data_IF_756563707327
#
_entry.id   IF_756563707327
#
_cell.length_a   1.000
_cell.length_b   1.000
_cell.length_c   1.000
_cell.angle_alpha   90.00
_cell.angle_beta   90.00
_cell.angle_gamma   90.00
#
_symmetry.space_group_name_H-M   'P 1'
#
loop_
_entity.id
_entity.type
_entity.pdbx_description
1 polymer ?
#
# COMPACT_ATOMS: atom_id res chain seq x y z
N UNK A 1 12.52 -5.52 6.40
CA UNK A 1 12.73 -5.47 5.05
C UNK A 1 12.99 -6.91 5.23
N UNK A 2 12.67 -7.53 3.96
CA UNK A 2 13.04 -8.98 3.77
C UNK A 2 13.96 -8.89 2.87
N UNK A 3 14.63 -9.99 2.70
CA UNK A 3 16.09 -10.50 2.31
C UNK A 3 15.45 -10.95 0.65
N UNK A 4 14.36 -11.48 0.33
CA UNK A 4 13.50 -11.89 -0.87
C UNK A 4 12.40 -11.52 -0.88
N UNK A 5 11.70 -11.77 -2.26
CA UNK A 5 10.15 -10.75 -2.33
C UNK A 5 9.14 -11.72 -3.43
N UNK A 6 7.95 -11.88 -3.59
CA UNK A 6 7.49 -12.95 -4.57
C UNK A 6 8.44 -12.46 -6.10
N UNK A 7 8.72 -13.44 -6.66
CA UNK A 7 8.57 -12.94 -8.65
C UNK A 7 7.20 -12.48 -8.96
N UNK A 8 7.99 -11.34 -9.76
CA UNK A 8 6.76 -10.90 -10.33
C UNK A 8 6.47 -11.49 -11.10
N UNK A 9 6.30 -12.64 -11.79
CA UNK A 9 5.81 -13.87 -12.79
C UNK A 9 5.09 -14.56 -11.57
N UNK A 10 5.20 -14.67 -10.68
CA UNK A 10 4.48 -15.69 -9.33
C UNK A 10 2.80 -15.51 -9.75
N UNK A 11 1.99 -17.08 -9.42
CA UNK A 11 0.33 -16.85 -9.58
C UNK A 11 -0.27 -15.89 -8.30
N UNK A 12 0.42 -15.07 -7.59
CA UNK A 12 -0.13 -14.66 -6.78
C UNK A 12 -0.01 -12.41 -6.94
N UNK A 13 1.15 -12.47 -7.51
CA UNK A 13 1.39 -11.24 -8.33
C UNK A 13 0.74 -10.91 -9.45
N UNK A 14 0.35 -12.15 -10.27
CA UNK A 14 -0.29 -12.18 -11.72
C UNK A 14 -1.81 -11.57 -11.42
N UNK A 15 -2.58 -12.46 -10.37
CA UNK A 15 -3.89 -12.43 -9.92
C UNK A 15 -3.95 -11.02 -9.90
N UNK A 16 -2.92 -10.77 -8.94
CA UNK A 16 -3.41 -9.54 -7.62
C UNK A 16 -2.54 -8.07 -8.73
N UNK A 17 -2.21 -8.22 -9.94
CA UNK A 17 -1.68 -7.29 -10.71
C UNK A 17 -2.81 -5.66 -10.83
N UNK A 18 -3.84 -5.68 -11.13
CA UNK A 18 -5.08 -5.18 -11.84
C UNK A 18 -5.41 -4.44 -10.08
N UNK A 19 -5.41 -4.90 -8.74
CA UNK A 19 -6.06 -4.45 -7.65
C UNK A 19 -4.72 -3.79 -7.26
N UNK A 20 -3.50 -4.23 -7.50
CA UNK A 20 -2.15 -3.52 -7.09
C UNK A 20 -2.46 -2.17 -7.71
N UNK A 21 -2.39 -2.28 -9.23
CA UNK A 21 -2.32 -1.15 -9.63
C UNK A 21 -3.43 0.02 -9.51
N UNK A 22 -4.80 -0.62 -9.17
CA UNK A 22 -5.48 0.23 -8.59
C UNK A 22 -5.25 1.12 -7.44
N UNK A 23 -4.75 0.58 -6.95
CA UNK A 23 -4.50 1.07 -5.44
C UNK A 23 -3.12 1.73 -4.85
N UNK A 24 -2.14 1.88 -6.00
CA UNK A 24 -1.44 2.72 -6.32
C UNK A 24 -2.06 4.42 -6.56
N UNK A 25 -2.95 3.51 -8.00
CA UNK A 25 -3.76 5.15 -8.78
C UNK A 25 -4.25 5.86 -8.03
N UNK A 26 -5.19 5.46 -7.05
CA UNK A 26 -5.71 5.68 -6.00
C UNK A 26 -5.11 6.22 -4.60
N UNK A 27 -4.18 5.60 -4.33
CA UNK A 27 -3.04 6.27 -3.49
C UNK A 27 -3.40 5.38 -2.09
N UNK A 28 -4.27 4.56 -1.89
CA UNK A 28 -5.10 4.16 -0.48
C UNK A 28 -3.62 3.80 0.49
N UNK A 29 -2.89 2.99 0.01
CA UNK A 29 -2.11 2.16 1.05
C UNK A 29 -1.42 3.09 1.61
N UNK A 30 -1.43 2.89 3.57
CA UNK A 30 -1.26 4.02 4.03
C UNK A 30 0.71 3.80 4.38
N UNK A 31 1.10 2.99 3.35
CA UNK A 31 2.72 2.99 3.33
C UNK A 31 3.06 2.89 1.72
N UNK A 32 4.32 3.78 1.88
CA UNK A 32 5.10 3.50 0.46
C UNK A 32 4.12 3.93 -1.06
N UNK A 33 2.62 4.64 -0.77
CA UNK A 33 2.15 5.28 -1.51
C UNK A 33 2.94 6.70 -2.31
N UNK A 34 2.55 6.99 -3.36
CA UNK A 34 2.46 7.96 -4.30
C UNK A 34 1.13 8.80 -4.57
N UNK A 35 1.31 9.94 -3.98
CA UNK A 35 -0.27 10.75 -4.25
C UNK A 35 0.03 12.07 -5.27
N UNK A 36 1.27 12.10 -5.93
CA UNK A 36 1.81 13.26 -6.56
C UNK A 36 0.55 14.11 -7.67
N UNK A 37 0.13 13.05 -8.14
CA UNK A 37 -0.68 13.10 -9.50
C UNK A 37 -2.12 13.62 -9.06
N UNK A 38 -2.34 13.21 -7.56
CA UNK A 38 -3.91 13.59 -7.29
C UNK A 38 -3.76 14.72 -6.35
N UNK A 39 -2.71 15.34 -6.05
CA UNK A 39 -2.25 16.70 -5.35
C UNK A 39 -3.33 17.50 -5.87
N UNK A 40 -2.95 18.02 -6.99
CA UNK A 40 -2.93 20.12 -7.65
C UNK A 40 -5.22 19.93 -7.62
N UNK A 41 -5.93 18.59 -8.35
CA UNK A 41 -6.99 18.68 -8.69
C UNK A 41 -7.91 17.73 -7.55
N UNK A 42 -7.65 17.20 -6.63
CA UNK A 42 -8.08 16.52 -5.39
C UNK A 42 -7.61 16.96 -4.29
N UNK A 43 -6.63 16.48 -3.99
CA UNK A 43 -6.01 16.26 -2.08
C UNK A 43 -5.53 17.88 -1.78
N UNK A 44 -4.98 18.63 -2.47
CA UNK A 44 -4.27 20.00 -2.25
C UNK A 44 -5.52 20.70 -1.88
N UNK A 45 -6.77 21.31 -2.77
CA UNK A 45 -8.01 21.78 -1.96
C UNK A 45 -8.52 21.79 -0.76
N UNK A 46 -8.54 19.94 -1.08
CA UNK A 46 -8.83 19.66 0.62
C UNK A 46 -7.63 19.69 1.88
N UNK A 47 -6.53 19.76 1.48
CA UNK A 47 -6.03 20.01 2.39
C UNK A 47 -5.97 21.79 2.80
N UNK A 48 -6.27 22.43 1.75
CA UNK A 48 -6.71 23.80 1.75
C UNK A 48 -7.42 24.31 2.61
N UNK A 49 -8.74 23.40 2.59
CA UNK A 49 -10.08 23.65 3.02
C UNK A 49 -10.19 23.05 4.34
N UNK A 50 -9.04 22.37 4.73
CA UNK A 50 -9.09 21.79 6.26
C UNK A 50 -8.09 23.20 6.85
N UNK A 51 -7.21 23.64 6.38
CA UNK A 51 -5.94 24.90 6.71
C UNK A 51 -7.07 26.08 6.76
N UNK A 52 -7.58 26.38 6.47
CA UNK A 52 -8.62 27.37 6.40
C UNK A 52 -9.83 27.57 7.61
N UNK A 53 -10.10 26.52 7.38
CA UNK A 53 -11.28 25.94 8.61
C UNK A 53 -10.98 25.66 10.11
N UNK A 54 -9.48 25.20 10.44
CA UNK A 54 -8.75 24.50 11.45
C UNK A 54 -7.87 25.82 12.54
N UNK A 55 -8.56 25.97 13.33
CA UNK A 55 -7.65 27.40 14.30
C UNK A 55 -6.35 26.70 14.51
N UNK A 56 -5.49 26.72 14.21
CA UNK A 56 -3.85 26.70 14.69
C UNK A 56 -3.37 25.80 15.85
N UNK A 57 -4.40 26.59 17.05
CA UNK A 57 -4.00 25.97 18.34
C UNK A 57 -4.76 24.82 18.52
N UNK A 58 -6.13 24.27 17.64
CA UNK A 58 -6.41 23.01 17.34
C UNK A 58 -6.13 22.10 16.07
N UNK A 59 -5.31 22.46 16.10
CA UNK A 59 -4.66 22.00 14.56
C UNK A 59 -4.13 20.85 15.23
N UNK A 60 -3.76 20.31 15.95
CA UNK A 60 -3.17 19.05 17.13
C UNK A 60 -3.90 18.20 17.48
N UNK A 61 -3.50 16.80 17.01
CA UNK A 61 -4.70 15.90 17.30
C UNK A 61 -3.84 14.29 17.39
N UNK A 62 -4.43 13.50 17.98
CA UNK A 62 -3.62 11.97 18.01
C UNK A 62 -3.86 10.91 16.93
N UNK A 63 -2.64 10.52 16.34
CA UNK A 63 -1.47 10.59 17.28
C UNK A 63 -0.97 12.17 16.97
N UNK A 64 -0.12 12.65 17.61
CA UNK A 64 0.41 14.21 17.66
C UNK A 64 1.57 14.36 16.98
N UNK A 65 2.24 13.14 16.62
CA UNK A 65 3.53 13.58 15.07
C UNK A 65 2.72 13.52 14.19
N UNK A 66 1.51 13.55 13.90
CA UNK A 66 0.88 13.71 12.35
C UNK A 66 0.49 15.30 12.27
N UNK A 67 0.69 15.56 10.78
CA UNK A 67 -0.01 16.97 10.18
C UNK A 67 -1.34 16.39 9.89
N UNK A 68 -1.78 17.72 10.00
CA UNK A 68 -3.82 17.81 9.22
C UNK A 68 -3.44 17.00 8.05
N UNK A 69 -2.93 17.19 7.04
CA UNK A 69 -2.88 16.11 5.85
C UNK A 69 -3.05 15.28 5.82
N UNK A 70 -2.02 14.15 7.19
CA UNK A 70 -2.12 12.75 7.56
C UNK A 70 -3.20 12.78 8.03
N UNK A 71 -3.98 13.05 8.84
CA UNK A 71 -4.90 12.76 9.66
C UNK A 71 -6.46 12.98 8.38
N UNK A 72 -6.40 13.62 7.66
CA UNK A 72 -7.23 14.18 6.37
C UNK A 72 -7.18 12.72 5.36
N UNK A 73 -5.50 12.24 5.03
CA UNK A 73 -5.39 11.51 3.86
C UNK A 73 -5.99 10.12 4.74
N UNK A 74 -5.62 10.06 6.14
CA UNK A 74 -5.69 8.41 6.88
C UNK A 74 -7.30 8.34 6.84
N UNK A 75 -8.36 8.79 7.27
CA UNK A 75 -9.51 9.04 7.07
C UNK A 75 -9.92 9.29 5.55
N UNK A 76 -9.85 9.15 5.01
CA UNK A 76 -10.75 9.84 3.50
C UNK A 76 -10.25 7.90 2.96
N UNK A 77 -8.82 8.10 2.08
CA UNK A 77 -8.58 7.36 1.56
C UNK A 77 -7.87 6.04 2.05
N UNK A 78 -6.99 6.14 3.41
CA UNK A 78 -6.59 5.03 4.00
C UNK A 78 -7.73 4.26 5.04
N UNK A 79 -8.78 4.41 4.84
CA UNK A 79 -9.87 4.25 5.54
C UNK A 79 -10.64 4.35 4.99
N UNK A 80 -11.86 5.04 4.16
CA UNK A 80 -12.77 4.61 3.92
C UNK A 80 -12.45 4.58 2.55
N UNK A 81 -12.51 4.85 1.16
CA UNK A 81 -11.55 4.38 0.24
C UNK A 81 -11.60 2.78 0.41
N UNK A 82 -10.59 2.66 1.38
CA UNK A 82 -9.80 1.32 1.51
C UNK A 82 -10.69 0.37 1.81
N UNK A 83 -12.21 0.60 2.81
CA UNK A 83 -13.03 -0.11 3.34
C UNK A 83 -13.84 -0.75 2.10
N UNK A 84 -14.13 0.44 1.10
CA UNK A 84 -14.76 -0.02 -0.54
C UNK A 84 -13.85 -1.36 -1.12
N UNK A 85 -12.77 -1.44 -1.36
CA UNK A 85 -12.31 -1.96 -1.98
C UNK A 85 -11.82 -3.44 -1.02
N UNK A 86 -12.61 -3.57 -0.46
CA UNK A 86 -12.21 -4.70 0.52
C UNK A 86 -13.24 -5.90 -0.42
N UNK A 87 -14.52 -5.82 -0.88
CA UNK A 87 -15.21 -6.74 -1.18
C UNK A 87 -14.53 -6.91 -2.78
N UNK A 88 -14.13 -6.00 -3.93
CA UNK A 88 -13.08 -6.19 -4.72
C UNK A 88 -12.22 -7.25 -4.49
N UNK A 89 -11.25 -7.00 -3.22
CA UNK A 89 -10.07 -7.76 -3.22
C UNK A 89 -10.98 -9.24 -3.11
N UNK A 90 -11.94 -9.43 -2.37
CA UNK A 90 -12.60 -10.83 -2.06
C UNK A 90 -12.81 -11.07 -3.07
N UNK A 91 -13.59 -10.68 -4.06
CA UNK A 91 -13.52 -11.32 -5.79
C UNK A 91 -12.50 -11.74 -6.22
N UNK A 92 -11.08 -11.52 -6.03
CA UNK A 92 -10.43 -12.47 -6.87
C UNK A 92 -10.17 -13.72 -6.26
N UNK A 93 -10.92 -14.02 -5.32
CA UNK A 93 -9.93 -15.57 -4.53
C UNK A 93 -11.51 -16.39 -4.92
N UNK A 94 -12.86 -15.54 -4.47
CA UNK A 94 -14.27 -16.51 -4.51
C UNK A 94 -14.25 -17.50 -5.39
N UNK A 95 -13.85 -17.59 -6.65
CA UNK A 95 -14.35 -18.57 -7.37
C UNK A 95 -13.22 -19.16 -7.59
N UNK A 96 -11.89 -19.53 -6.66
CA UNK A 96 -11.01 -20.08 -7.32
C UNK A 96 -11.08 -21.58 -7.14
N UNK A 97 -10.61 -22.66 -7.19
CA UNK A 97 -10.52 -23.92 -6.86
C UNK A 97 -9.21 -24.61 -5.81
N UNK A 98 -9.56 -25.54 -4.98
CA UNK A 98 -7.97 -25.76 -3.94
C UNK A 98 -7.00 -25.42 -4.42
N UNK A 99 -6.93 -26.76 -5.85
CA UNK A 99 -5.61 -26.25 -6.51
C UNK A 99 -5.04 -24.62 -6.72
N UNK A 100 -5.71 -24.16 -7.88
CA UNK A 100 -5.39 -22.51 -7.60
C UNK A 100 -5.24 -21.67 -6.19
N UNK A 101 -5.48 -22.25 -5.35
CA UNK A 101 -5.32 -21.56 -3.90
C UNK A 101 -4.05 -22.38 -3.55
N UNK A 102 -4.00 -23.10 -3.95
CA UNK A 102 -2.39 -24.26 -3.76
C UNK A 102 -1.33 -23.29 -4.52
N UNK A 103 -1.47 -22.89 -5.31
CA UNK A 103 -0.56 -23.04 -6.88
C UNK A 103 -0.66 -21.11 -6.05
N UNK A 104 -1.23 -20.61 -5.86
CA UNK A 104 -1.29 -18.84 -5.26
C UNK A 104 -0.39 -19.22 -3.86
N UNK A 105 -0.52 -19.71 -2.97
CA UNK A 105 0.13 -20.24 -1.71
C UNK A 105 1.97 -20.57 -1.62
N UNK A 106 1.65 -21.17 -2.92
CA UNK A 106 2.96 -21.50 -3.17
C UNK A 106 3.55 -20.88 -3.70
N UNK A 107 3.18 -19.48 -4.13
CA UNK A 107 4.14 -18.48 -4.54
C UNK A 107 4.64 -17.91 -3.43
N UNK A 108 4.34 -18.24 -2.07
CA UNK A 108 5.00 -17.69 -1.26
C UNK A 108 6.28 -18.86 -0.60
N UNK A 109 6.63 -20.31 -1.22
CA UNK A 109 7.54 -20.84 -0.89
C UNK A 109 9.18 -20.28 -0.93
N UNK A 110 9.81 -20.17 -0.54
CA UNK A 110 11.27 -19.75 -0.61
C UNK A 110 11.99 -20.03 -1.99
N UNK A 111 11.73 -20.96 -2.13
CA UNK A 111 12.52 -21.59 -3.71
C UNK A 111 11.82 -20.57 -5.01
N UNK A 112 10.75 -20.12 -4.71
CA UNK A 112 9.75 -19.42 -5.37
C UNK A 112 9.83 -17.98 -5.17
N UNK A 113 10.56 -17.61 -4.19
CA UNK A 113 11.18 -15.95 -4.05
C UNK A 113 12.25 -15.35 -4.51
N UNK A 114 12.27 -14.12 -5.07
CA UNK A 114 13.65 -13.55 -5.94
C UNK A 114 14.18 -12.75 -4.47
N UNK A 115 15.65 -12.97 -4.61
CA UNK A 115 16.30 -11.78 -3.48
C UNK A 115 16.46 -10.71 -4.35
N UNK A 116 16.39 -9.92 -3.10
CA UNK A 116 16.89 -8.62 -3.19
C UNK A 116 18.44 -8.31 -3.43
N UNK A 117 18.44 -8.75 -4.44
CA UNK A 117 20.92 -8.70 -4.38
C UNK A 117 21.24 -7.16 -3.78
N UNK A 118 21.06 -6.58 -4.53
CA UNK A 118 21.62 -5.43 -3.89
C UNK A 118 21.23 -5.22 -2.40
N UNK A 119 20.24 -5.18 -2.16
CA UNK A 119 20.06 -5.83 -0.31
C UNK A 119 20.77 -6.21 0.12
N UNK A 120 20.87 -7.40 -0.16
CA UNK A 120 21.64 -8.73 0.44
C UNK A 120 22.85 -8.43 0.33
N UNK A 121 23.81 -7.56 -1.38
CA UNK A 121 24.65 -7.59 -0.85
C UNK A 121 25.35 -6.27 0.18
N UNK A 122 24.74 -5.31 0.36
CA UNK A 122 24.97 -4.24 1.26
C UNK A 122 25.61 -4.51 2.17
N UNK A 123 25.94 -5.81 3.22
CA UNK A 123 26.81 -5.60 3.84
C UNK A 123 26.58 -4.72 5.28
N UNK A 124 25.19 -5.45 5.93
CA UNK A 124 25.82 -5.20 7.39
C UNK A 124 26.68 -5.99 7.80
N UNK A 125 27.31 -6.90 7.04
CA UNK A 125 27.79 -8.15 8.03
C UNK A 125 29.51 -8.12 7.32
N UNK A 126 30.07 -6.69 6.91
CA UNK A 126 31.33 -6.94 6.60
C UNK A 126 32.51 -6.68 7.71
N UNK A 127 32.08 -6.98 8.93
CA UNK A 127 32.72 -7.08 9.99
C UNK A 127 32.78 -7.91 10.82
N UNK A 128 32.89 -9.11 10.19
CA UNK A 128 33.38 -9.90 11.51
C UNK A 128 34.88 -11.08 10.81
#
# INVERSE_FOLDING_TARGET
>A
MGMTHFSPASAWMCLLAPILEKKRALAVDSWAYDDAHLQPGLFEPLHQWFADNVPENYSKKYPWQWRTHMHVFRGIRGITMAEYMIPEWADYFKDLSYEQMDELAASWKFENCVGRQRLNESRLYTRL
#
